data_IF_812813569640
#
_entry.id   IF_812813569640
#
_cell.length_a   1.000
_cell.length_b   1.000
_cell.length_c   1.000
_cell.angle_alpha   90.00
_cell.angle_beta   90.00
_cell.angle_gamma   90.00
#
_symmetry.space_group_name_H-M   'P 1'
#
loop_
_entity.id
_entity.type
_entity.pdbx_description
1 polymer ?
#
# COMPACT_ATOMS: atom_id res chain seq x y z
N UNK A 1 23.94 25.89 10.82
CA UNK A 1 23.41 25.88 9.70
C UNK A 1 22.25 24.53 9.77
N UNK A 2 20.96 24.48 10.04
CA UNK A 2 20.36 23.00 10.34
C UNK A 2 20.17 23.13 8.73
N UNK A 3 20.15 21.37 8.77
CA UNK A 3 19.47 21.06 6.78
C UNK A 3 17.78 20.80 7.08
N UNK A 4 17.29 21.65 6.08
CA UNK A 4 15.97 21.02 6.45
C UNK A 4 15.59 20.02 5.24
N UNK A 5 15.19 18.97 6.62
CA UNK A 5 14.76 17.47 5.97
C UNK A 5 13.33 17.39 5.61
N UNK A 6 13.45 16.83 4.08
CA UNK A 6 12.14 17.01 3.23
C UNK A 6 10.92 16.32 4.37
N UNK A 7 9.90 16.84 4.58
CA UNK A 7 8.75 15.89 5.13
C UNK A 7 7.68 15.92 3.82
N UNK A 8 7.01 14.40 4.79
CA UNK A 8 6.24 13.50 3.96
C UNK A 8 5.07 14.79 3.65
N UNK A 9 4.36 14.82 2.74
CA UNK A 9 2.76 15.45 2.46
C UNK A 9 1.79 14.58 2.24
N UNK A 10 0.53 15.21 2.25
CA UNK A 10 -0.58 14.42 1.85
C UNK A 10 -0.40 14.38 0.45
N UNK A 11 0.22 15.78 -0.25
CA UNK A 11 0.26 15.01 -1.75
C UNK A 11 1.65 13.94 -2.34
N UNK A 12 2.33 13.67 -1.43
CA UNK A 12 3.45 12.71 -1.33
C UNK A 12 2.69 11.20 -1.76
N UNK A 13 1.30 11.46 -0.57
CA UNK A 13 0.85 10.00 -0.16
C UNK A 13 -0.17 10.16 -1.41
N UNK A 14 -0.61 10.58 -2.27
CA UNK A 14 -1.63 10.86 -2.99
C UNK A 14 -0.46 10.70 -4.44
N UNK A 15 -0.04 11.16 -4.87
CA UNK A 15 1.54 10.35 -5.82
C UNK A 15 1.97 8.75 -5.38
N UNK A 16 2.32 8.20 -4.47
CA UNK A 16 2.27 7.17 -3.86
C UNK A 16 0.96 5.94 -4.33
N UNK A 17 -0.23 6.77 -4.01
CA UNK A 17 -1.65 5.93 -3.94
C UNK A 17 -2.05 5.95 -5.57
N UNK A 18 -1.42 6.73 -6.59
CA UNK A 18 -1.56 7.13 -8.21
C UNK A 18 -0.39 5.95 -8.65
N UNK A 19 0.59 5.39 -8.53
CA UNK A 19 1.70 4.62 -8.67
C UNK A 19 0.97 3.35 -8.44
N UNK A 20 0.53 3.13 -6.88
CA UNK A 20 -0.25 1.69 -7.10
C UNK A 20 -1.52 1.52 -8.32
N UNK A 21 -2.24 2.86 -8.55
CA UNK A 21 -3.29 2.32 -9.07
C UNK A 21 -2.45 2.16 -10.57
N UNK A 22 -1.51 3.04 -11.18
CA UNK A 22 -0.78 2.51 -12.34
C UNK A 22 -0.22 1.16 -12.36
N UNK A 23 0.39 0.37 -11.15
CA UNK A 23 0.50 -0.66 -11.08
C UNK A 23 2.53 -0.18 -11.58
N UNK A 24 2.83 1.02 -11.11
CA UNK A 24 4.09 1.44 -11.22
C UNK A 24 5.31 0.88 -10.06
N UNK A 25 5.99 -0.31 -10.09
CA UNK A 25 6.55 -0.55 -8.86
C UNK A 25 8.13 0.20 -9.17
N UNK A 26 8.26 0.74 -9.64
CA UNK A 26 9.51 1.90 -9.80
C UNK A 26 9.11 3.37 -9.21
N UNK A 27 8.13 3.46 -9.33
CA UNK A 27 7.41 4.64 -8.88
C UNK A 27 7.26 4.51 -7.58
N UNK A 28 6.94 3.33 -6.98
CA UNK A 28 6.63 2.93 -5.57
C UNK A 28 8.12 3.14 -4.66
N UNK A 29 8.91 2.26 -5.55
CA UNK A 29 9.73 2.24 -4.66
C UNK A 29 10.95 3.07 -4.59
N UNK A 30 11.09 4.59 -5.33
CA UNK A 30 11.28 5.88 -4.90
C UNK A 30 10.82 6.36 -4.01
N UNK A 31 9.55 5.88 -3.52
CA UNK A 31 9.05 6.48 -2.03
C UNK A 31 9.64 5.75 -0.97
N UNK A 32 10.36 4.82 -1.15
CA UNK A 32 10.72 4.03 0.20
C UNK A 32 12.32 4.44 0.36
N UNK A 33 11.98 4.29 1.85
CA UNK A 33 13.48 4.26 2.51
C UNK A 33 14.15 2.78 1.85
N UNK A 34 16.19 2.92 2.10
CA UNK A 34 16.57 1.75 1.86
C UNK A 34 16.46 0.54 2.85
N UNK A 35 16.00 0.76 4.14
CA UNK A 35 16.02 -0.54 5.21
C UNK A 35 13.82 -0.50 5.42
N UNK A 36 13.12 -0.28 4.27
CA UNK A 36 11.84 0.12 4.30
C UNK A 36 11.08 -1.69 4.52
N UNK A 37 9.94 -1.27 4.80
CA UNK A 37 9.52 -2.49 5.78
C UNK A 37 7.86 -2.18 4.96
N UNK A 38 7.79 -3.36 4.55
CA UNK A 38 6.15 -3.51 4.24
C UNK A 38 4.83 -4.79 4.96
N UNK A 39 4.25 -4.74 5.49
CA UNK A 39 3.67 -5.43 6.68
C UNK A 39 2.14 -5.70 5.91
N UNK A 40 1.88 -6.66 4.72
CA UNK A 40 0.53 -6.99 4.12
C UNK A 40 -0.25 -7.09 5.30
N UNK A 41 -1.83 -6.89 4.58
CA UNK A 41 -3.00 -6.98 5.07
C UNK A 41 -3.60 -8.57 5.77
N UNK A 42 -2.37 -9.51 5.16
CA UNK A 42 -2.76 -11.29 5.18
C UNK A 42 -1.54 -11.19 5.75
N UNK A 43 -1.44 -12.93 6.16
CA UNK A 43 -0.44 -13.39 6.68
C UNK A 43 -0.31 -14.34 7.96
N UNK A 44 0.30 -15.11 8.52
CA UNK A 44 0.12 -15.78 9.19
C UNK A 44 0.73 -15.04 10.87
N UNK A 45 1.72 -14.19 10.50
CA UNK A 45 2.61 -13.55 11.86
C UNK A 45 1.61 -12.53 11.87
N UNK A 46 1.20 -12.18 13.49
CA UNK A 46 0.56 -10.88 13.89
C UNK A 46 0.56 -9.38 12.91
N UNK A 47 1.13 -9.56 12.36
CA UNK A 47 1.76 -8.39 11.41
C UNK A 47 1.19 -8.49 10.10
N UNK A 48 0.69 -9.39 9.79
CA UNK A 48 0.67 -10.23 8.42
C UNK A 48 1.76 -10.74 7.81
N UNK A 49 1.99 -10.81 6.54
CA UNK A 49 3.15 -11.33 5.85
C UNK A 49 4.10 -9.96 5.64
N UNK A 50 5.26 -10.39 6.09
CA UNK A 50 6.32 -8.90 6.47
C UNK A 50 7.79 -9.45 5.81
N UNK A 51 8.09 -7.91 4.80
CA UNK A 51 8.91 -7.84 3.82
C UNK A 51 9.99 -7.24 4.21
N UNK A 52 11.07 -7.21 4.28
CA UNK A 52 12.23 -6.32 5.08
C UNK A 52 13.12 -5.68 3.75
N UNK A 53 13.42 -4.50 3.40
CA UNK A 53 14.60 -4.32 2.76
C UNK A 53 13.94 -4.25 0.87
N UNK A 54 14.57 -3.25 0.35
CA UNK A 54 14.17 -2.91 -0.98
C UNK A 54 13.52 -4.13 -2.00
N UNK A 55 14.29 -4.91 -2.26
CA UNK A 55 14.14 -6.45 -2.99
C UNK A 55 12.89 -7.12 -2.60
N UNK A 56 12.91 -6.98 -1.53
CA UNK A 56 11.64 -7.49 -0.64
C UNK A 56 10.86 -7.44 -0.50
N UNK A 57 10.52 -6.15 -0.31
CA UNK A 57 9.28 -4.80 -0.32
C UNK A 57 8.97 -4.83 -1.73
N UNK A 58 9.52 -4.53 -2.51
CA UNK A 58 9.67 -4.52 -4.34
C UNK A 58 8.50 -6.05 -4.60
N UNK A 59 9.34 -7.13 -4.12
CA UNK A 59 8.78 -8.35 -4.86
C UNK A 59 7.06 -8.26 -4.33
N UNK A 60 7.08 -7.94 -2.64
CA UNK A 60 5.61 -7.95 -1.98
C UNK A 60 4.34 -6.82 -2.97
N UNK A 61 5.23 -6.08 -3.32
CA UNK A 61 3.93 -4.74 -3.88
C UNK A 61 3.60 -5.67 -4.54
N UNK A 62 4.72 -6.03 -5.84
CA UNK A 62 4.30 -6.92 -7.32
C UNK A 62 3.33 -8.27 -6.88
N UNK A 63 3.25 -9.11 -6.13
CA UNK A 63 2.62 -10.08 -5.57
C UNK A 63 0.97 -9.55 -5.44
N UNK A 64 0.63 -8.44 -5.03
CA UNK A 64 -0.59 -7.41 -4.83
C UNK A 64 -1.26 -8.04 -6.21
N UNK A 65 -0.79 -7.16 -7.45
CA UNK A 65 -1.32 -6.97 -8.43
C UNK A 65 -0.87 -8.39 -9.59
N UNK A 66 -0.16 -9.43 -8.96
CA UNK A 66 -0.06 -10.94 -9.60
C UNK A 66 -1.21 -11.28 -9.17
N UNK A 67 -1.70 -11.13 -7.92
CA UNK A 67 -2.89 -11.48 -7.06
C UNK A 67 -4.61 -11.14 -7.74
N UNK A 68 -4.15 -10.09 -7.94
CA UNK A 68 -5.43 -9.11 -8.23
C UNK A 68 -5.07 -8.26 -9.70
N UNK A 69 -4.70 -8.66 -10.55
CA UNK A 69 -4.25 -7.92 -12.07
C UNK A 69 -5.12 -6.31 -12.01
N UNK A 70 -6.14 -6.20 -11.77
CA UNK A 70 -6.72 -5.71 -11.68
C UNK A 70 -7.42 -4.57 -10.75
N UNK A 71 -6.23 -4.75 -9.66
CA UNK A 71 -6.35 -4.12 -8.23
C UNK A 71 -6.19 -2.56 -8.55
N UNK A 72 -7.19 -1.75 -7.91
CA UNK A 72 -7.46 -0.33 -7.51
C UNK A 72 -7.42 0.12 -6.37
N UNK A 73 -7.10 1.06 -5.52
CA UNK A 73 -7.38 2.06 -4.49
C UNK A 73 -8.13 2.81 -4.98
N UNK A 74 -9.10 2.96 -4.37
CA UNK A 74 -10.30 4.27 -4.73
C UNK A 74 -10.79 5.40 -3.74
N UNK A 75 -11.24 6.15 -3.52
CA UNK A 75 -11.69 7.48 -2.61
C UNK A 75 -10.08 7.34 -1.85
N UNK A 76 -9.20 8.21 -1.97
CA UNK A 76 -8.10 7.63 -0.87
C UNK A 76 -8.43 8.82 -0.50
N UNK A 77 -7.90 8.94 1.12
CA UNK A 77 -7.80 10.32 2.10
C UNK A 77 -6.86 10.03 2.65
N UNK A 78 -5.86 10.66 2.50
CA UNK A 78 -4.72 10.76 3.48
C UNK A 78 -4.53 12.35 4.09
N UNK A 79 -3.46 11.61 5.63
CA UNK A 79 -3.80 12.24 6.63
C UNK A 79 -1.76 12.08 7.02
N UNK A 80 -1.11 13.37 7.55
CA UNK A 80 -0.18 13.07 7.71
C UNK A 80 0.35 14.23 8.99
N UNK A 81 1.19 13.57 9.84
CA UNK A 81 1.31 14.43 11.26
C UNK A 81 2.35 13.72 11.73
N UNK A 82 4.02 14.73 11.28
CA UNK A 82 5.33 14.50 11.64
C UNK A 82 5.40 13.41 10.83
N UNK A 83 6.54 11.90 11.46
CA UNK A 83 7.08 11.30 11.68
C UNK A 83 5.87 10.10 10.53
N UNK A 84 4.39 10.39 11.02
CA UNK A 84 3.52 9.25 10.73
C UNK A 84 2.28 9.69 9.56
N UNK A 85 1.67 8.22 8.86
CA UNK A 85 0.38 9.04 8.10
C UNK A 85 -0.17 7.89 7.89
N UNK A 86 -1.64 8.29 7.96
CA UNK A 86 -2.82 7.19 7.45
C UNK A 86 -2.97 7.73 5.77
N UNK A 87 -3.21 6.50 4.73
CA UNK A 87 -4.01 6.66 3.56
C UNK A 87 -5.68 5.68 4.12
N UNK A 88 -6.71 6.45 4.23
CA UNK A 88 -7.80 5.40 3.77
C UNK A 88 -8.44 5.34 2.21
N UNK A 89 -8.82 4.36 1.95
CA UNK A 89 -9.24 3.83 0.43
C UNK A 89 -10.16 2.53 0.14
N UNK A 90 -10.36 2.84 -0.54
CA UNK A 90 -11.44 1.31 -1.18
C UNK A 90 -10.75 0.68 -1.88
N UNK A 91 -10.39 -0.70 -1.36
CA UNK A 91 -9.42 -1.79 -2.42
C UNK A 91 -10.99 -2.66 -2.70
N UNK A 92 -10.27 -2.42 -4.03
CA UNK A 92 -11.16 -3.60 -5.64
C UNK A 92 -9.86 -4.52 -6.04
N UNK A 93 -10.28 -5.79 -6.26
CA UNK A 93 -9.73 -6.77 -7.40
C UNK A 93 -10.72 -8.00 -7.80
N UNK A 94 -9.97 -8.58 -8.73
CA UNK A 94 -10.99 -9.56 -9.06
C UNK A 94 -9.74 -10.65 -9.38
N UNK A 95 -10.29 -11.82 -8.67
CA UNK A 95 -9.33 -12.79 -8.28
C UNK A 95 -8.99 -14.02 -9.85
N UNK A 96 -8.42 -15.02 -9.94
CA UNK A 96 -8.40 -15.31 -11.53
C UNK A 96 -9.84 -16.51 -11.52
N UNK A 97 -10.07 -16.96 -10.19
CA UNK A 97 -11.59 -17.69 -10.41
C UNK A 97 -12.31 -16.87 -10.84
N UNK A 98 -12.05 -15.42 -10.80
CA UNK A 98 -13.28 -14.26 -11.23
C UNK A 98 -14.17 -13.79 -9.72
N UNK A 99 -13.55 -14.35 -8.89
CA UNK A 99 -14.18 -13.68 -7.08
C UNK A 99 -14.10 -12.18 -7.09
N UNK A 100 -14.74 -11.58 -6.45
CA UNK A 100 -14.50 -10.04 -6.78
C UNK A 100 -14.10 -9.53 -5.07
N UNK A 101 -13.20 -8.61 -4.83
CA UNK A 101 -13.00 -7.73 -3.62
C UNK A 101 -13.47 -6.89 -3.61
N UNK A 102 -14.18 -5.94 -2.66
CA UNK A 102 -14.19 -4.86 -2.55
C UNK A 102 -14.45 -4.77 -0.89
N UNK A 103 -13.73 -3.80 -0.57
CA UNK A 103 -13.59 -3.66 1.40
C UNK A 103 -12.62 -2.13 1.07
N UNK A 104 -13.24 -1.84 2.47
CA UNK A 104 -12.32 -0.66 2.97
C UNK A 104 -11.08 -1.08 3.36
N UNK A 105 -9.99 -0.39 3.75
CA UNK A 105 -8.48 -0.19 4.38
C UNK A 105 -7.92 0.98 4.58
N UNK A 106 -6.47 0.50 4.99
CA UNK A 106 -6.36 1.91 5.28
C UNK A 106 -4.60 1.35 5.45
N UNK A 107 -3.95 2.22 5.16
CA UNK A 107 -2.08 1.85 5.29
C UNK A 107 -1.77 2.65 6.29
N UNK A 108 -1.16 2.47 7.70
CA UNK A 108 -0.57 3.28 8.37
C UNK A 108 1.20 3.58 7.96
N UNK A 109 1.27 4.58 8.06
CA UNK A 109 2.77 4.94 7.86
C UNK A 109 3.78 5.53 8.84
N UNK A 110 5.24 4.85 8.35
CA UNK A 110 6.17 5.81 9.43
C UNK A 110 7.34 6.07 8.49
N UNK A 111 7.43 7.38 8.46
CA UNK A 111 8.04 8.15 7.58
C UNK A 111 9.95 8.61 8.17
N UNK A 112 11.15 8.79 7.22
CA UNK A 112 12.09 8.70 7.93
C UNK A 112 12.93 9.51 6.69
N UNK A 113 13.49 10.95 7.14
CA UNK A 113 14.10 11.46 6.18
C UNK A 113 13.33 11.86 4.57
N UNK A 114 11.55 11.95 4.71
CA UNK A 114 11.22 12.65 4.01
C UNK A 114 10.38 11.18 3.06
N UNK A 115 10.93 9.71 3.54
CA UNK A 115 10.42 8.95 2.34
C UNK A 115 9.66 7.44 3.66
N UNK A 116 8.95 6.79 3.01
CA UNK A 116 8.27 5.70 3.63
C UNK A 116 9.36 4.79 4.09
N UNK A 117 9.42 4.25 5.40
CA UNK A 117 10.12 3.71 6.23
C UNK A 117 9.31 2.47 6.40
N UNK A 118 8.09 2.18 6.88
CA UNK A 118 7.04 1.06 7.01
C UNK A 118 5.74 1.40 6.57
N UNK A 119 5.32 0.63 5.49
CA UNK A 119 4.06 0.50 5.06
C UNK A 119 3.02 -0.22 6.01
N UNK A 120 2.06 0.02 6.67
CA UNK A 120 1.53 -1.44 7.51
C UNK A 120 0.33 -1.17 6.84
N UNK A 121 -0.51 -2.48 6.28
CA UNK A 121 -1.84 -2.33 5.42
C UNK A 121 -3.22 -3.39 6.17
N UNK A 122 -3.71 -2.62 6.39
CA UNK A 122 -4.65 -3.28 7.05
C UNK A 122 -6.20 -2.99 5.91
N UNK A 123 -7.35 -4.11 5.73
CA UNK A 123 -8.24 -4.37 5.06
C UNK A 123 -9.22 -4.82 5.73
N UNK A 124 -10.25 -4.71 5.95
CA UNK A 124 -11.40 -5.00 6.21
C UNK A 124 -11.81 -6.30 5.54
N UNK A 125 -12.37 -7.74 6.40
CA UNK A 125 -12.33 -8.69 5.78
C UNK A 125 -13.61 -9.23 5.77
N UNK A 126 -14.61 -9.53 4.48
CA UNK A 126 -15.59 -9.54 4.54
C UNK A 126 -15.94 -11.06 3.22
N UNK A 127 -17.37 -11.81 2.87
CA UNK A 127 -16.75 -13.08 1.93
C UNK A 127 -16.93 -12.34 1.06
N UNK A 128 -15.92 -13.22 -0.19
CA UNK A 128 -15.61 -12.35 -1.69
C UNK A 128 -17.41 -12.33 -2.23
N UNK A 129 -17.33 -11.75 -2.98
CA UNK A 129 -18.83 -11.04 -3.67
C UNK A 129 -18.26 -12.29 -5.47
N UNK A 130 -19.06 -12.92 -5.86
CA UNK A 130 -19.17 -14.46 -6.89
C UNK A 130 -18.80 -13.23 -8.16
N UNK A 131 -18.36 -14.07 -9.08
CA UNK A 131 -18.26 -13.50 -10.40
C UNK A 131 -19.62 -13.14 -10.78
N UNK A 132 -19.60 -12.06 -12.05
CA UNK A 132 -20.57 -11.36 -12.30
C UNK A 132 -21.84 -12.88 -12.90
N UNK A 133 -22.69 -12.44 -12.64
CA UNK A 133 -24.17 -13.26 -13.58
C UNK A 133 -23.69 -13.06 -14.81
N UNK A 134 -24.30 -14.25 -15.29
CA UNK A 134 -24.42 -14.01 -16.83
C UNK A 134 -26.05 -13.79 -17.37
#
# INVERSE_FOLDING_TARGET
>A
MSEVIPEVTTEMLQAFAEAWNRHDVDALMSFMTEDCVFEASAGSDVCGTRYVGRESVRAGFAEVWATFPDAQWGNARHFVREERGVSEWTFTGTRADGTRVEVHGCDLFTFRDGKIALKNSYRKNRPTLGPPKR
#
